data_IF_075438291429
#
_entry.id   IF_075438291429
#
_cell.length_a   1.000
_cell.length_b   1.000
_cell.length_c   1.000
_cell.angle_alpha   90.00
_cell.angle_beta   90.00
_cell.angle_gamma   90.00
#
_symmetry.space_group_name_H-M   'P 1'
#
loop_
_entity.id
_entity.type
_entity.pdbx_description
1 polymer ?
#
# COMPACT_ATOMS: atom_id res chain seq x y z
N UNK A 1 27.06 28.60 -0.45
CA UNK A 1 25.78 27.73 0.74
C UNK A 1 25.47 26.39 -0.18
N UNK A 2 26.35 25.41 -0.04
CA UNK A 2 25.44 24.52 -1.08
C UNK A 2 24.59 24.02 -0.23
N UNK A 3 23.85 23.13 -0.59
CA UNK A 3 22.50 22.20 -0.80
C UNK A 3 23.02 20.90 0.78
N UNK A 4 22.48 21.22 1.77
CA UNK A 4 23.26 19.65 2.40
C UNK A 4 22.60 18.48 1.60
N UNK A 5 23.49 17.03 2.17
CA UNK A 5 23.25 16.00 1.49
C UNK A 5 21.82 15.38 2.57
N UNK A 6 21.42 15.39 3.72
CA UNK A 6 20.31 15.49 4.54
C UNK A 6 19.38 16.05 3.88
N UNK A 7 19.07 17.40 3.83
CA UNK A 7 18.19 17.96 3.16
C UNK A 7 17.64 17.42 1.81
N UNK A 8 18.41 16.88 0.95
CA UNK A 8 18.16 16.21 -0.29
C UNK A 8 17.64 14.97 0.12
N UNK A 9 18.21 14.18 0.87
CA UNK A 9 17.09 12.79 1.43
C UNK A 9 16.20 12.78 1.84
N UNK A 10 16.10 13.78 2.63
CA UNK A 10 15.13 14.63 3.27
C UNK A 10 13.58 14.74 2.93
N UNK A 11 13.91 15.53 1.55
CA UNK A 11 13.26 15.58 0.48
C UNK A 11 12.58 14.63 -0.43
N UNK A 12 13.67 13.59 -0.86
CA UNK A 12 13.23 12.47 -1.60
C UNK A 12 12.20 11.56 -0.21
N UNK A 13 12.66 11.41 0.42
CA UNK A 13 12.18 10.36 1.46
C UNK A 13 10.71 10.91 1.55
N UNK A 14 10.52 12.05 2.06
CA UNK A 14 9.34 12.78 1.88
C UNK A 14 8.42 12.37 0.29
N UNK A 15 8.90 13.30 -0.46
CA UNK A 15 8.50 12.83 -1.99
C UNK A 15 8.01 11.50 -2.11
N UNK A 16 8.48 10.32 -1.60
CA UNK A 16 8.39 8.84 -1.95
C UNK A 16 7.23 8.39 -0.99
N UNK A 17 7.42 9.13 0.41
CA UNK A 17 6.17 8.55 0.97
C UNK A 17 4.87 9.07 0.39
N UNK A 18 4.98 10.18 0.28
CA UNK A 18 3.40 11.40 -0.54
C UNK A 18 3.60 10.38 -1.83
N UNK A 19 4.43 10.00 -2.26
CA UNK A 19 3.43 9.51 -3.93
C UNK A 19 2.91 7.69 -3.56
N UNK A 20 3.84 7.10 -2.56
CA UNK A 20 2.81 5.91 -1.93
C UNK A 20 1.29 6.57 -1.45
N UNK A 21 0.88 7.26 -0.61
CA UNK A 21 0.24 7.80 -0.31
C UNK A 21 -0.49 8.45 -1.67
N UNK A 22 -0.51 8.94 -2.31
CA UNK A 22 -1.03 9.77 -3.71
C UNK A 22 -1.70 8.02 -4.00
N UNK A 23 -0.51 7.20 -4.99
CA UNK A 23 -0.46 6.28 -5.69
C UNK A 23 -1.13 5.07 -5.22
N UNK A 24 -0.94 4.65 -4.10
CA UNK A 24 -1.56 3.33 -3.93
C UNK A 24 -3.07 3.69 -3.01
N UNK A 25 -3.10 5.00 -2.83
CA UNK A 25 -4.51 5.06 -2.30
C UNK A 25 -5.66 5.28 -3.26
N UNK A 26 -4.78 5.16 -4.32
CA UNK A 26 -6.18 4.94 -5.72
C UNK A 26 -6.46 3.44 -5.40
N UNK A 27 -5.37 2.52 -5.39
CA UNK A 27 -5.75 1.12 -5.23
C UNK A 27 -6.46 0.50 -4.23
N UNK A 28 -5.89 1.34 -2.98
CA UNK A 28 -6.47 0.79 -1.80
C UNK A 28 -8.20 1.53 -1.49
N UNK A 29 -8.67 2.65 -2.49
CA UNK A 29 -9.74 2.77 -2.58
C UNK A 29 -10.60 1.97 -3.55
N UNK A 30 -9.92 1.57 -4.44
CA UNK A 30 -10.40 0.92 -5.10
C UNK A 30 -11.03 -0.51 -4.79
N UNK A 31 -10.08 -0.95 -3.70
CA UNK A 31 -10.26 -2.20 -3.06
C UNK A 31 -10.78 -2.46 -2.03
N UNK A 32 -11.51 -1.06 -1.15
CA UNK A 32 -12.55 -1.03 -0.27
C UNK A 32 -14.06 -1.06 -0.71
N UNK A 33 -13.88 -0.12 -1.89
CA UNK A 33 -15.43 -0.05 -3.51
C UNK A 33 -15.64 -1.67 -3.67
N UNK A 34 -14.91 -2.46 -4.06
CA UNK A 34 -14.77 -3.35 -4.32
C UNK A 34 -15.94 -4.23 -4.17
N UNK A 35 -16.13 -4.30 -3.18
CA UNK A 35 -17.47 -4.65 -2.23
C UNK A 35 -18.56 -4.17 -2.66
N UNK A 36 -18.69 -2.84 -2.72
CA UNK A 36 -20.09 -2.30 -3.02
C UNK A 36 -20.59 -2.28 -4.91
N UNK A 37 -19.84 -2.26 -5.32
CA UNK A 37 -20.23 -2.62 -6.99
C UNK A 37 -20.61 -4.14 -6.68
N UNK A 38 -21.97 -4.54 -7.16
CA UNK A 38 -22.65 -5.85 -7.76
C UNK A 38 -22.33 -6.22 -9.35
N UNK A 39 -21.59 -5.19 -10.28
CA UNK A 39 -21.53 -6.06 -11.33
C UNK A 39 -20.44 -6.87 -11.35
N UNK A 40 -20.24 -7.98 -12.07
CA UNK A 40 -19.09 -8.57 -12.26
C UNK A 40 -18.35 -7.73 -13.32
N UNK A 41 -18.91 -7.13 -14.74
CA UNK A 41 -17.46 -6.93 -15.66
C UNK A 41 -17.42 -5.58 -14.78
N UNK A 42 -18.29 -4.45 -14.22
CA UNK A 42 -17.40 -3.72 -13.60
C UNK A 42 -15.88 -3.88 -12.56
N UNK A 43 -16.34 -5.06 -11.86
CA UNK A 43 -15.53 -5.20 -11.05
C UNK A 43 -14.27 -5.86 -11.99
N UNK A 44 -14.19 -6.06 -13.22
CA UNK A 44 -13.36 -6.42 -13.87
C UNK A 44 -12.70 -5.24 -14.54
N UNK A 45 -13.16 -3.95 -14.50
CA UNK A 45 -12.70 -3.02 -15.32
C UNK A 45 -11.97 -2.26 -14.53
N UNK A 46 -12.34 -2.65 -12.90
CA UNK A 46 -11.80 -1.91 -11.54
C UNK A 46 -10.60 -2.73 -11.31
N UNK A 47 -10.69 -4.37 -11.07
CA UNK A 47 -8.92 -4.87 -11.69
C UNK A 47 -8.27 -4.55 -12.22
N UNK A 48 -8.38 -4.19 -13.21
CA UNK A 48 -8.04 -4.10 -14.77
C UNK A 48 -7.04 -2.70 -15.00
N UNK A 49 -8.07 -1.66 -14.59
CA UNK A 49 -7.25 -0.47 -14.11
C UNK A 49 -6.00 0.17 -12.95
N UNK A 50 -6.11 -1.12 -12.56
CA UNK A 50 -5.20 -0.93 -11.23
C UNK A 50 -3.70 -2.15 -11.15
N UNK A 51 -4.27 -3.37 -11.98
CA UNK A 51 -3.44 -3.97 -11.97
C UNK A 51 -2.09 -3.80 -12.80
N UNK A 52 -2.08 -2.93 -14.11
CA UNK A 52 -0.56 -2.62 -14.29
C UNK A 52 0.15 -1.80 -13.74
N UNK A 53 -0.07 -1.16 -12.40
CA UNK A 53 0.57 0.18 -11.71
C UNK A 53 0.50 -0.12 -10.14
N UNK A 54 -0.22 -1.24 -9.44
CA UNK A 54 -0.21 -1.22 -8.10
C UNK A 54 1.14 -1.85 -7.94
N UNK A 55 2.12 -2.82 -8.50
CA UNK A 55 3.28 -3.17 -8.01
C UNK A 55 4.49 -1.86 -7.92
N UNK A 56 4.19 -1.17 -9.14
CA UNK A 56 4.71 0.21 -8.98
C UNK A 56 4.40 1.21 -8.06
N UNK A 57 3.34 1.39 -7.56
CA UNK A 57 2.76 2.11 -6.23
C UNK A 57 3.65 1.44 -4.97
N UNK A 58 3.83 0.39 -4.76
CA UNK A 58 4.03 -0.38 -3.28
C UNK A 58 5.62 0.00 -3.41
N UNK A 59 6.80 -0.11 -4.42
CA UNK A 59 8.11 0.31 -4.77
C UNK A 59 8.02 1.43 -3.64
N UNK A 60 7.27 2.81 -3.97
CA UNK A 60 7.09 4.09 -2.97
C UNK A 60 7.71 3.84 -1.87
N UNK A 61 6.25 3.06 -1.28
CA UNK A 61 6.83 2.69 0.39
C UNK A 61 8.20 2.23 0.62
N UNK A 62 8.65 1.33 -0.57
CA UNK A 62 9.91 0.62 0.03
C UNK A 62 11.26 1.40 -0.05
N UNK A 63 11.19 2.73 -1.11
CA UNK A 63 12.19 3.61 -0.94
C UNK A 63 12.08 4.44 -0.10
N UNK A 64 10.97 5.03 0.48
CA UNK A 64 10.31 5.35 1.47
C UNK A 64 11.17 4.99 2.71
N UNK A 65 10.72 3.47 2.76
CA UNK A 65 11.55 2.99 4.00
C UNK A 65 13.12 2.50 4.02
N UNK A 66 13.19 2.35 2.88
CA UNK A 66 15.24 2.27 2.63
C UNK A 66 15.60 3.16 2.68
N UNK A 67 15.15 4.44 2.16
CA UNK A 67 16.01 5.59 2.27
C UNK A 67 15.63 6.00 3.40
N UNK A 68 15.06 6.25 4.22
CA UNK A 68 15.12 6.45 5.73
C UNK A 68 16.31 5.65 6.60
N UNK A 69 15.85 4.26 6.34
CA UNK A 69 16.97 3.92 7.17
C UNK A 69 18.69 3.87 6.42
N UNK A 70 18.70 4.15 5.20
CA UNK A 70 20.50 4.43 4.90
C UNK A 70 20.70 6.02 5.15
N UNK A 71 19.68 6.87 5.11
CA UNK A 71 19.85 8.17 4.76
C UNK A 71 19.41 8.97 7.07
N UNK A 72 19.12 8.02 7.56
CA UNK A 72 18.29 8.43 8.80
C UNK A 72 17.84 7.45 9.69
N UNK A 73 19.72 6.50 9.92
CA UNK A 73 19.01 5.32 10.62
C UNK A 73 18.15 5.42 11.75
N UNK A 74 18.66 6.44 12.99
CA UNK A 74 18.29 6.48 14.01
C UNK A 74 16.51 6.60 13.86
N UNK A 75 16.26 7.88 13.23
CA UNK A 75 14.98 8.02 12.74
C UNK A 75 14.45 6.83 12.61
N UNK A 76 14.71 5.70 11.23
CA UNK A 76 14.11 4.25 11.51
C UNK A 76 14.19 3.79 12.48
N UNK A 77 15.08 3.18 12.87
CA UNK A 77 14.95 2.99 14.21
C UNK A 77 14.05 2.62 14.97
N UNK A 78 13.60 4.49 15.50
CA UNK A 78 12.73 5.23 16.21
C UNK A 78 11.12 4.76 15.96
N UNK A 79 10.69 5.20 14.39
CA UNK A 79 10.08 4.71 14.10
C UNK A 79 9.77 3.15 13.70
N UNK A 80 9.85 2.59 13.42
CA UNK A 80 10.00 0.61 13.12
C UNK A 80 9.44 0.51 14.49
N UNK A 81 10.42 0.67 16.24
CA UNK A 81 9.96 0.56 17.23
C UNK A 81 8.76 0.99 17.85
N UNK A 82 8.13 2.00 17.70
CA UNK A 82 7.42 2.44 17.41
C UNK A 82 5.71 2.13 17.21
N UNK A 83 6.11 1.49 15.98
CA UNK A 83 5.22 1.27 14.82
C UNK A 83 4.99 0.26 14.55
N UNK A 84 5.77 -0.78 15.10
CA UNK A 84 6.00 -2.18 14.67
C UNK A 84 4.76 -2.72 14.39
N UNK A 85 3.74 -2.60 15.24
CA UNK A 85 2.23 -3.01 15.29
C UNK A 85 1.62 -2.69 13.85
N UNK A 86 1.42 -1.69 13.78
CA UNK A 86 0.31 -0.93 12.86
C UNK A 86 1.63 -1.02 11.57
N UNK A 87 2.68 -1.22 11.48
CA UNK A 87 2.99 -1.26 10.21
C UNK A 87 3.35 -2.77 9.76
N UNK A 88 3.52 -3.61 10.77
CA UNK A 88 3.04 -5.00 10.43
C UNK A 88 1.79 -5.87 10.01
N UNK A 89 0.74 -4.50 10.55
CA UNK A 89 -0.68 -4.75 10.10
C UNK A 89 -0.94 -5.07 8.72
N UNK A 90 -0.36 -2.92 8.40
CA UNK A 90 -0.32 -3.14 7.37
C UNK A 90 0.36 -3.40 6.20
N UNK A 91 1.69 -4.03 6.42
CA UNK A 91 2.41 -4.85 5.62
C UNK A 91 1.41 -6.41 5.56
N UNK A 92 0.85 -7.00 6.08
CA UNK A 92 -0.16 -8.26 6.28
C UNK A 92 -1.07 -8.11 4.91
N UNK A 93 -1.98 -6.45 5.65
CA UNK A 93 -3.00 -6.12 4.01
C UNK A 93 -2.42 -6.15 3.23
N UNK A 94 -1.10 -5.47 2.76
CA UNK A 94 -0.52 -5.14 1.21
C UNK A 94 -0.21 -6.86 0.61
N UNK A 95 0.39 -7.90 1.88
CA UNK A 95 0.51 -9.10 1.27
C UNK A 95 -0.92 -9.89 0.25
N UNK A 96 -2.06 -9.58 1.20
CA UNK A 96 -2.96 -10.32 1.46
C UNK A 96 -3.94 -9.64 -0.33
N UNK A 97 -3.50 -8.32 -0.17
CA UNK A 97 -4.22 -7.40 -1.52
C UNK A 97 -3.16 -7.73 -2.60
N UNK A 98 -2.15 -8.15 -3.17
CA UNK A 98 -1.39 -8.49 -4.05
C UNK A 98 -1.50 -10.10 -4.18
N UNK A 99 -1.75 -11.18 -3.53
CA UNK A 99 -2.34 -12.60 -3.87
C UNK A 99 -3.64 -11.91 -4.19
N UNK A 100 -4.54 -11.36 -3.36
CA UNK A 100 -6.10 -11.50 -4.07
C UNK A 100 -5.99 -10.71 -5.30
N UNK A 101 -4.95 -9.98 -5.85
CA UNK A 101 -5.02 -9.54 -7.36
C UNK A 101 -4.60 -10.97 -8.67
N UNK A 102 -3.05 -11.33 -8.26
CA UNK A 102 -3.20 -12.97 -8.83
C UNK A 102 -4.25 -13.83 -8.77
N UNK A 103 -4.30 -14.22 -7.63
CA UNK A 103 -5.04 -15.11 -8.07
C UNK A 103 -6.84 -15.11 -8.44
N UNK A 104 -6.90 -13.58 -8.15
CA UNK A 104 -8.32 -13.68 -8.82
C UNK A 104 -8.32 -13.63 -10.02
N UNK A 105 -7.58 -13.10 -11.14
CA UNK A 105 -7.25 -13.73 -12.22
C UNK A 105 -7.07 -14.73 -12.87
N UNK A 106 -6.61 -16.08 -12.09
CA UNK A 106 -6.68 -17.32 -12.04
C UNK A 106 -7.84 -18.04 -11.84
N UNK A 107 -8.08 -17.73 -10.61
CA UNK A 107 -9.54 -18.41 -9.62
C UNK A 107 -10.40 -18.78 -10.75
N UNK A 108 -11.09 -19.69 -10.65
CA UNK A 108 -12.50 -20.37 -10.53
C UNK A 108 -14.04 -19.59 -10.21
N UNK A 109 -14.82 -19.22 -10.92
CA UNK A 109 -15.82 -18.45 -10.56
C UNK A 109 -16.52 -18.81 -8.79
N UNK A 110 -16.44 -19.82 -8.79
CA UNK A 110 -16.87 -20.53 -7.46
C UNK A 110 -15.49 -19.96 -6.25
N UNK A 111 -14.66 -19.25 -6.43
CA UNK A 111 -13.46 -18.76 -5.83
C UNK A 111 -13.06 -17.17 -5.84
N UNK A 112 -13.54 -16.76 -6.70
CA UNK A 112 -13.69 -15.09 -7.18
C UNK A 112 -14.09 -14.57 -5.61
N UNK A 113 -15.62 -14.88 -4.86
CA UNK A 113 -15.89 -14.45 -4.08
C UNK A 113 -14.90 -13.95 -2.75
N UNK A 114 -14.37 -15.82 -2.32
CA UNK A 114 -13.14 -15.39 -1.44
C UNK A 114 -12.64 -14.44 -1.77
N UNK A 115 -11.85 -14.75 -3.09
CA UNK A 115 -10.34 -13.51 -3.58
C UNK A 115 -10.84 -12.02 -3.34
N UNK A 116 -12.53 -11.65 -3.80
CA UNK A 116 -13.38 -10.65 -3.65
C UNK A 116 -13.06 -9.74 -1.96
N UNK A 117 -13.40 -10.72 -1.39
CA UNK A 117 -13.29 -10.45 -0.08
C UNK A 117 -11.98 -10.20 0.71
N UNK A 118 -11.11 -11.13 0.43
CA UNK A 118 -9.62 -10.90 0.94
C UNK A 118 -9.11 -9.55 0.30
N UNK A 119 -9.67 -9.13 -0.82
CA UNK A 119 -8.84 -7.72 -1.65
C UNK A 119 -9.48 -7.06 -0.68
N UNK A 120 -10.87 -7.01 -0.49
CA UNK A 120 -11.53 -5.97 0.17
C UNK A 120 -10.24 -5.77 1.65
N UNK A 121 -10.43 -6.90 2.68
CA UNK A 121 -10.09 -6.98 3.91
C UNK A 121 -8.75 -6.41 3.66
N UNK A 122 -7.92 -6.92 2.95
CA UNK A 122 -6.72 -6.30 3.28
C UNK A 122 -6.38 -5.08 2.61
N UNK A 123 -7.14 -4.33 1.85
CA UNK A 123 -7.28 -3.09 1.40
C UNK A 123 -7.45 -1.98 2.82
N UNK A 124 -8.63 -2.60 3.53
CA UNK A 124 -9.29 -2.17 4.62
C UNK A 124 -8.24 -2.00 5.65
N UNK A 125 -7.34 -3.42 6.22
CA UNK A 125 -6.60 -3.48 7.39
C UNK A 125 -5.08 -2.55 6.58
N UNK A 126 -4.85 -2.09 5.55
CA UNK A 126 -3.62 -1.31 5.06
C UNK A 126 -3.97 0.46 5.28
N UNK A 127 -5.23 0.53 5.02
CA UNK A 127 -6.22 2.10 4.99
C UNK A 127 -6.25 2.31 6.69
N UNK A 128 -6.56 1.49 7.01
CA UNK A 128 -7.02 1.50 8.29
C UNK A 128 -5.10 2.03 9.33
N UNK A 129 -4.77 1.03 8.93
CA UNK A 129 -3.16 1.12 9.30
C UNK A 129 -1.80 2.32 9.22
N UNK A 130 -2.62 3.05 7.87
CA UNK A 130 -1.37 3.88 7.49
C UNK A 130 -1.87 5.13 8.55
N UNK A 131 -3.73 5.44 8.38
CA UNK A 131 -3.82 6.25 9.54
C UNK A 131 -3.42 6.31 10.66
N UNK A 132 -4.04 4.89 11.55
CA UNK A 132 -2.84 4.85 12.85
C UNK A 132 -1.01 5.57 12.35
N UNK A 133 -0.78 4.87 11.86
CA UNK A 133 1.04 5.47 11.71
C UNK A 133 0.92 6.76 11.48
N UNK A 134 -0.19 7.82 10.93
CA UNK A 134 -0.04 9.05 10.84
C UNK A 134 -0.61 9.87 12.02
N UNK A 135 -1.12 9.27 12.17
CA UNK A 135 -2.31 9.64 13.60
C UNK A 135 -1.40 9.64 14.92
N UNK A 136 -0.58 8.99 15.01
CA UNK A 136 0.56 8.76 16.32
C UNK A 136 1.53 10.00 16.49
#
# INVERSE_FOLDING_TARGET
MGIELSVIWFVIIVFATLMYIVMDGFDLGIGLLFSTVRGGGDRDVMVNSVAPVWDGNETWLVLGGAGLFGAFPLAYAVIIDALSIPLTLMLIGLIFRGVAFEFRFQATPSHRPFWDRAFFGGSLLATFSQGVVVGR
#
